data_IF_732689987875
#
_entry.id   IF_732689987875
#
_cell.length_a   1.000
_cell.length_b   1.000
_cell.length_c   1.000
_cell.angle_alpha   90.00
_cell.angle_beta   90.00
_cell.angle_gamma   90.00
#
_symmetry.space_group_name_H-M   'P 1'
#
loop_
_entity.id
_entity.type
_entity.pdbx_description
1 polymer ?
#
# COMPACT_ATOMS: atom_id res chain seq x y z
N UNK A 1 43.79 -30.36 -13.11
CA UNK A 1 43.49 -30.21 -14.64
C UNK A 1 41.57 -30.88 -14.54
N UNK A 2 40.64 -30.43 -14.11
CA UNK A 2 39.96 -29.18 -14.58
C UNK A 2 38.66 -28.99 -13.89
N UNK A 3 38.23 -28.70 -12.76
CA UNK A 3 37.37 -27.80 -12.32
C UNK A 3 36.34 -27.24 -13.39
N UNK A 4 35.25 -26.93 -13.85
CA UNK A 4 34.69 -26.10 -14.18
C UNK A 4 32.97 -26.96 -13.96
N UNK A 5 32.19 -25.83 -13.57
CA UNK A 5 31.98 -24.19 -13.59
C UNK A 5 30.32 -23.98 -13.88
N UNK A 6 30.41 -24.02 -12.07
CA UNK A 6 28.98 -23.72 -12.06
C UNK A 6 28.09 -22.18 -12.47
N UNK A 7 27.79 -22.24 -13.35
CA UNK A 7 27.04 -21.21 -14.44
C UNK A 7 25.65 -21.02 -13.64
N UNK A 8 26.16 -20.34 -12.49
CA UNK A 8 24.79 -19.25 -11.92
C UNK A 8 24.00 -18.19 -13.04
N UNK A 9 23.12 -18.49 -13.57
CA UNK A 9 22.34 -17.49 -14.53
C UNK A 9 21.57 -16.76 -13.64
N UNK A 10 22.22 -15.70 -13.12
CA UNK A 10 21.55 -14.97 -12.62
C UNK A 10 20.38 -13.81 -13.46
N UNK A 11 19.55 -14.35 -13.30
CA UNK A 11 18.45 -13.45 -14.53
C UNK A 11 18.10 -12.27 -13.94
N UNK A 12 18.94 -11.02 -14.74
CA UNK A 12 18.09 -9.55 -14.51
C UNK A 12 17.17 -9.63 -15.24
N UNK A 13 16.10 -9.15 -14.27
CA UNK A 13 14.62 -9.64 -15.06
C UNK A 13 14.74 -7.97 -15.63
N UNK A 14 14.64 -7.37 -16.78
CA UNK A 14 14.96 -6.10 -17.46
C UNK A 14 13.75 -5.51 -17.26
N UNK A 15 14.02 -4.06 -16.60
CA UNK A 15 12.99 -3.70 -15.98
C UNK A 15 12.46 -2.29 -17.15
N UNK A 16 11.38 -2.69 -17.35
CA UNK A 16 10.55 -1.83 -18.14
C UNK A 16 10.80 0.46 -17.45
N UNK A 17 11.79 0.87 -18.86
CA UNK A 17 11.99 2.01 -18.14
C UNK A 17 10.79 3.11 -18.49
N UNK A 18 10.17 3.48 -18.06
CA UNK A 18 9.34 4.74 -18.30
C UNK A 18 9.59 6.17 -17.10
N UNK A 19 10.45 6.67 -17.77
CA UNK A 19 11.47 8.03 -17.14
C UNK A 19 10.17 8.91 -16.48
N UNK A 20 10.51 8.54 -15.54
CA UNK A 20 9.89 10.22 -14.80
C UNK A 20 11.30 10.61 -13.69
N UNK A 21 11.79 11.61 -13.90
CA UNK A 21 12.93 12.26 -12.63
C UNK A 21 12.94 12.34 -11.49
N UNK A 22 12.55 11.51 -10.48
CA UNK A 22 12.58 11.65 -8.92
C UNK A 22 12.71 9.94 -8.43
N UNK A 23 13.59 9.19 -9.02
CA UNK A 23 14.02 7.99 -9.01
C UNK A 23 14.82 7.77 -7.51
N UNK A 24 15.82 8.49 -7.25
CA UNK A 24 16.29 8.28 -6.25
C UNK A 24 15.78 7.72 -4.83
N UNK A 25 14.65 8.79 -4.29
CA UNK A 25 13.95 8.11 -2.87
C UNK A 25 12.72 7.30 -3.02
N UNK A 26 12.37 7.31 -4.38
CA UNK A 26 11.19 6.13 -4.84
C UNK A 26 12.00 4.56 -4.69
N UNK A 27 13.16 4.87 -5.28
CA UNK A 27 13.92 3.27 -5.33
C UNK A 27 14.47 3.16 -3.55
N UNK A 28 14.71 4.26 -2.65
CA UNK A 28 14.67 3.53 -1.36
C UNK A 28 13.93 3.43 -0.66
N UNK A 29 12.68 4.01 -1.02
CA UNK A 29 10.77 3.44 -0.74
C UNK A 29 10.88 1.77 -0.98
N UNK A 30 11.36 1.42 -1.68
CA UNK A 30 10.98 -0.43 -2.51
C UNK A 30 11.86 -1.34 -2.02
N UNK A 31 11.79 -2.25 -1.91
CA UNK A 31 12.85 -4.06 -1.74
C UNK A 31 12.15 -5.17 -2.85
N UNK A 32 13.13 -5.61 -3.15
CA UNK A 32 12.28 -6.88 -4.03
C UNK A 32 12.30 -8.18 -3.11
N UNK A 33 10.66 -8.58 -3.25
CA UNK A 33 10.69 -9.70 -1.79
C UNK A 33 10.47 -10.86 -2.55
N UNK A 34 11.40 -12.37 -2.25
CA UNK A 34 11.53 -13.04 -3.14
C UNK A 34 10.41 -13.79 -2.81
N UNK A 35 9.74 -14.13 -1.75
CA UNK A 35 8.48 -14.71 -1.27
C UNK A 35 7.19 -14.10 -2.03
N UNK A 36 7.17 -12.71 -2.68
CA UNK A 36 6.23 -12.56 -3.32
C UNK A 36 6.26 -12.17 -4.79
N UNK A 37 7.65 -12.36 -5.20
CA UNK A 37 8.34 -12.53 -6.14
C UNK A 37 8.48 -11.37 -7.27
N UNK A 38 8.38 -9.98 -6.55
CA UNK A 38 8.15 -8.48 -7.07
C UNK A 38 8.56 -7.60 -5.92
N UNK A 39 8.55 -6.65 -5.99
CA UNK A 39 8.62 -5.14 -5.68
C UNK A 39 7.55 -4.77 -4.52
N UNK A 40 7.59 -4.67 -3.29
CA UNK A 40 7.17 -4.39 -2.09
C UNK A 40 7.64 -2.74 -1.49
N UNK A 41 7.02 -2.22 -1.08
CA UNK A 41 7.63 -1.26 0.09
C UNK A 41 8.41 -1.66 1.19
N UNK A 42 9.51 -1.47 1.20
CA UNK A 42 10.42 -1.61 2.54
C UNK A 42 9.98 -1.80 4.19
N UNK A 43 9.43 -0.55 4.25
CA UNK A 43 8.96 0.00 5.81
C UNK A 43 8.23 -1.12 5.92
N UNK A 44 7.11 -1.66 4.99
CA UNK A 44 6.07 -2.82 5.23
C UNK A 44 6.74 -4.00 5.60
N UNK A 45 7.95 -4.68 4.97
CA UNK A 45 8.36 -5.63 5.19
C UNK A 45 9.37 -5.63 6.61
N UNK A 46 10.00 -3.97 6.98
CA UNK A 46 10.31 -3.53 8.20
C UNK A 46 9.26 -3.84 9.35
N UNK A 47 8.50 -3.22 9.25
CA UNK A 47 7.06 -3.53 10.26
C UNK A 47 6.65 -4.63 9.98
N UNK A 48 6.32 -5.58 9.64
CA UNK A 48 6.12 -7.44 10.14
C UNK A 48 7.04 -8.22 10.71
N UNK A 49 8.55 -7.58 10.36
CA UNK A 49 9.56 -8.25 10.65
C UNK A 49 9.61 -7.75 12.08
N UNK A 50 9.83 -6.56 11.95
CA UNK A 50 9.48 -5.97 13.80
C UNK A 50 8.55 -6.42 14.36
N UNK A 51 6.92 -6.54 14.27
CA UNK A 51 6.30 -7.63 15.03
C UNK A 51 6.09 -8.87 15.35
N UNK A 52 7.15 -10.05 14.64
CA UNK A 52 7.62 -10.95 14.56
C UNK A 52 8.46 -10.99 15.72
N UNK A 53 9.23 -10.13 16.08
CA UNK A 53 10.60 -9.72 17.08
C UNK A 53 10.21 -8.87 18.10
N UNK A 54 8.83 -8.77 18.28
CA UNK A 54 8.53 -7.83 19.20
C UNK A 54 9.35 -6.37 19.63
N UNK A 55 9.80 -5.86 18.57
CA UNK A 55 9.95 -4.20 18.32
C UNK A 55 8.86 -3.15 18.30
N UNK A 56 8.40 -2.39 19.27
CA UNK A 56 7.03 -2.04 18.73
C UNK A 56 7.67 -0.93 18.37
N UNK A 57 8.88 0.20 18.98
CA UNK A 57 9.03 0.96 18.35
C UNK A 57 9.51 1.13 17.06
N UNK A 58 10.30 0.14 16.64
CA UNK A 58 10.85 0.04 15.04
C UNK A 58 9.72 -0.49 14.60
N UNK A 59 8.13 -0.79 14.80
CA UNK A 59 6.90 -0.51 14.04
C UNK A 59 6.24 0.52 13.88
N UNK A 60 6.33 1.41 14.83
CA UNK A 60 6.14 2.61 15.10
C UNK A 60 6.96 3.47 14.33
N UNK A 61 8.20 3.36 13.85
CA UNK A 61 9.50 4.18 13.23
C UNK A 61 8.94 3.77 11.48
N UNK A 62 9.01 2.11 11.17
CA UNK A 62 8.62 1.57 9.90
C UNK A 62 7.60 2.43 9.45
N UNK A 63 6.18 2.39 10.01
CA UNK A 63 5.20 2.90 9.79
C UNK A 63 4.98 4.85 9.29
N UNK A 64 5.55 5.58 10.14
CA UNK A 64 5.39 6.62 10.24
C UNK A 64 6.83 7.18 9.23
N UNK A 65 7.86 6.48 8.46
CA UNK A 65 8.70 7.00 7.81
C UNK A 65 7.88 6.18 6.58
N UNK A 66 7.29 5.09 6.55
CA UNK A 66 6.12 4.60 5.28
C UNK A 66 5.70 5.71 4.59
N UNK A 67 4.77 6.51 5.92
CA UNK A 67 3.72 7.92 5.86
C UNK A 67 4.48 9.05 5.17
N UNK A 68 6.12 9.03 4.91
CA UNK A 68 6.63 9.98 4.24
C UNK A 68 7.05 9.79 2.85
N UNK A 69 6.84 8.92 2.42
CA UNK A 69 6.80 8.43 0.88
C UNK A 69 6.25 8.86 0.31
N UNK A 70 6.50 9.25 -0.87
CA UNK A 70 5.45 9.82 -2.06
C UNK A 70 5.68 9.23 -3.65
N UNK A 71 5.07 9.89 -4.32
CA UNK A 71 5.38 8.77 -6.43
C UNK A 71 5.57 7.10 -6.05
N UNK A 72 5.01 6.71 -4.89
CA UNK A 72 5.25 5.05 -4.78
C UNK A 72 3.67 4.76 -6.21
N UNK A 73 4.32 3.45 -7.42
CA UNK A 73 3.19 2.59 -7.91
C UNK A 73 2.07 2.14 -6.47
N UNK A 74 1.11 2.47 -7.54
CA UNK A 74 -0.34 2.15 -6.99
C UNK A 74 -0.32 0.30 -6.80
N UNK A 75 0.09 -0.34 -8.01
CA UNK A 75 0.50 -1.76 -7.83
C UNK A 75 1.42 -2.52 -6.55
N UNK A 76 2.21 -1.27 -6.53
CA UNK A 76 3.70 -1.71 -5.31
C UNK A 76 2.65 -1.54 -3.94
N UNK A 77 1.75 -0.75 -3.83
CA UNK A 77 1.06 -0.42 -2.77
C UNK A 77 -0.03 -1.29 -2.33
N UNK A 78 -0.47 -1.78 -3.39
CA UNK A 78 -1.81 -3.35 -3.21
C UNK A 78 -0.80 -4.72 -2.70
N UNK A 79 0.39 -5.43 -3.47
CA UNK A 79 1.41 -5.68 -3.18
C UNK A 79 1.46 -5.96 -1.82
N UNK A 80 1.88 -5.27 -1.60
CA UNK A 80 2.62 -4.33 0.01
C UNK A 80 1.38 -4.40 0.85
N UNK A 81 0.06 -4.40 0.42
CA UNK A 81 -0.75 -4.63 1.57
C UNK A 81 -1.28 -5.53 1.39
N UNK A 82 -1.51 -6.70 0.53
CA UNK A 82 -1.26 -7.79 0.53
C UNK A 82 -0.45 -8.62 1.73
N UNK A 83 1.24 -8.35 1.28
CA UNK A 83 1.81 -9.15 2.23
C UNK A 83 1.79 -8.52 3.22
N UNK A 84 1.15 -7.19 4.08
CA UNK A 84 0.92 -7.01 5.11
C UNK A 84 0.09 -7.77 6.10
N UNK A 85 -1.30 -8.25 4.88
CA UNK A 85 -2.35 -8.90 5.62
C UNK A 85 -1.92 -10.37 5.83
N UNK A 86 -1.00 -11.08 5.20
CA UNK A 86 -0.64 -12.33 5.04
C UNK A 86 0.48 -12.09 5.91
N UNK A 87 1.52 -11.28 6.90
CA UNK A 87 2.44 -11.43 7.57
C UNK A 87 1.83 -11.16 9.14
N UNK A 88 0.63 -10.24 9.13
CA UNK A 88 0.39 -9.50 10.56
C UNK A 88 -1.46 -10.12 10.75
N UNK A 89 -1.12 -10.76 12.02
CA UNK A 89 -2.88 -10.74 12.46
C UNK A 89 -4.07 -10.23 12.70
N UNK A 90 -5.31 -10.51 12.68
CA UNK A 90 -6.09 -9.68 12.44
C UNK A 90 -6.15 -8.63 13.20
N UNK A 91 -5.68 -8.62 14.25
CA UNK A 91 -5.49 -8.16 15.70
C UNK A 91 -4.63 -6.87 15.39
N UNK A 92 -3.64 -6.76 14.43
CA UNK A 92 -2.45 -5.54 13.83
C UNK A 92 -3.53 -4.34 12.94
N UNK A 93 -4.62 -3.47 14.05
CA UNK A 93 -5.57 -2.87 13.00
C UNK A 93 -4.65 -1.88 12.31
N UNK A 94 -3.33 -1.29 13.09
CA UNK A 94 -2.57 -0.17 12.43
C UNK A 94 -2.20 -0.31 11.38
N UNK A 95 -1.55 -1.11 10.95
CA UNK A 95 -0.80 -1.20 9.58
C UNK A 95 -1.61 -1.59 8.51
N UNK A 96 -3.08 -2.73 9.01
CA UNK A 96 -4.15 -2.82 8.19
C UNK A 96 -4.97 -1.40 7.70
N UNK A 97 -5.49 -0.41 8.76
CA UNK A 97 -6.09 0.54 8.86
C UNK A 97 -4.95 2.03 7.89
N UNK A 98 -4.60 1.71 8.01
CA UNK A 98 -2.76 2.59 7.59
C UNK A 98 -3.20 2.24 5.57
N UNK A 99 -3.00 1.32 5.22
CA UNK A 99 -3.10 0.43 4.27
C UNK A 99 -4.50 1.18 3.76
N UNK A 100 -5.42 0.56 4.07
CA UNK A 100 -6.74 1.28 3.49
C UNK A 100 -6.88 2.51 3.72
N UNK A 101 -6.34 3.81 4.33
CA UNK A 101 -6.61 4.78 4.35
C UNK A 101 -5.99 5.05 3.24
N UNK A 102 -4.46 4.84 2.81
CA UNK A 102 -3.30 5.31 2.06
C UNK A 102 -3.86 4.83 0.08
N UNK A 103 -5.26 3.83 0.04
CA UNK A 103 -5.45 3.38 -0.80
C UNK A 103 -6.78 4.59 -1.42
N UNK A 104 -8.04 4.39 -0.11
CA UNK A 104 -8.93 5.48 -0.27
C UNK A 104 -8.82 6.88 -0.66
N UNK A 105 -7.12 6.89 -0.32
CA UNK A 105 -7.05 8.04 -0.21
C UNK A 105 -6.40 8.60 -2.03
N UNK A 106 -6.17 7.05 -2.53
CA UNK A 106 -5.07 6.98 -3.64
C UNK A 106 -5.88 7.18 -5.12
N UNK A 107 -7.76 6.80 -4.60
CA UNK A 107 -9.02 5.92 -5.51
C UNK A 107 -8.71 6.64 -6.72
N UNK A 108 -8.21 8.19 -6.70
CA UNK A 108 -7.76 8.49 -8.47
C UNK A 108 -7.39 8.03 -9.14
N UNK A 109 -6.30 7.82 -8.87
CA UNK A 109 -5.11 6.85 -9.30
C UNK A 109 -5.23 5.30 -9.99
N UNK A 110 -6.19 4.15 -8.84
CA UNK A 110 -6.42 3.35 -8.87
C UNK A 110 -8.28 3.39 -9.74
N UNK A 111 -8.63 4.13 -9.88
CA UNK A 111 -9.93 4.61 -11.14
C UNK A 111 -9.18 4.54 -12.76
N UNK A 112 -8.12 5.18 -12.64
CA UNK A 112 -7.13 5.17 -13.72
C UNK A 112 -6.69 4.33 -13.89
N UNK A 113 -5.89 3.38 -13.46
CA UNK A 113 -5.31 2.43 -14.04
C UNK A 113 -5.96 1.36 -13.75
N UNK A 114 -6.90 0.86 -13.21
CA UNK A 114 -7.69 -0.23 -13.88
C UNK A 114 -7.30 -1.65 -12.57
N UNK A 115 -5.90 -1.14 -11.84
CA UNK A 115 -5.35 -1.76 -11.56
C UNK A 115 -6.09 -2.79 -10.28
N UNK A 116 -6.47 -2.24 -9.56
CA UNK A 116 -8.01 -2.33 -8.53
C UNK A 116 -8.58 -3.36 -8.65
N UNK A 117 -9.59 -3.21 -9.95
CA UNK A 117 -10.38 -4.61 -10.53
C UNK A 117 -9.70 -5.76 -10.88
N UNK A 118 -8.53 -5.61 -11.55
CA UNK A 118 -7.69 -6.55 -12.19
C UNK A 118 -7.57 -7.40 -10.85
N UNK A 119 -7.02 -7.05 -10.02
CA UNK A 119 -6.42 -7.06 -8.49
C UNK A 119 -7.70 -8.14 -7.45
N UNK A 120 -8.54 -7.33 -7.71
CA UNK A 120 -9.94 -8.10 -7.01
C UNK A 120 -10.66 -8.85 -7.77
N UNK A 121 -10.51 -8.96 -9.13
CA UNK A 121 -10.82 -10.25 -9.92
C UNK A 121 -10.57 -11.75 -9.83
N UNK A 122 -9.39 -11.11 -9.52
CA UNK A 122 -8.20 -12.68 -9.18
C UNK A 122 -8.73 -12.86 -7.60
N UNK A 123 -9.37 -12.45 -6.63
CA UNK A 123 -9.87 -12.43 -5.36
C UNK A 123 -8.87 -12.80 -4.31
N UNK A 124 -9.43 -13.24 -3.52
CA UNK A 124 -8.83 -14.50 -2.30
C UNK A 124 -8.11 -13.32 -1.21
N UNK A 125 -8.41 -12.46 -0.61
CA UNK A 125 -7.84 -12.28 0.18
C UNK A 125 -8.98 -11.38 1.12
N UNK A 126 -8.30 -11.41 2.63
CA UNK A 126 -9.27 -10.34 3.35
C UNK A 126 -9.00 -8.44 3.69
N UNK A 127 -8.15 -8.25 2.97
CA UNK A 127 -8.06 -6.79 2.70
C UNK A 127 -8.98 -6.21 1.36
N UNK A 128 -9.59 -6.97 0.50
CA UNK A 128 -10.68 -6.58 -0.40
C UNK A 128 -11.87 -6.39 0.19
N UNK A 129 -12.38 -7.41 1.36
CA UNK A 129 -13.39 -6.61 1.76
C UNK A 129 -13.33 -5.94 3.18
N UNK A 130 -12.24 -5.69 4.25
CA UNK A 130 -11.84 -4.64 4.70
C UNK A 130 -11.70 -3.41 4.00
N UNK A 131 -11.45 -3.35 2.55
CA UNK A 131 -11.35 -2.22 1.63
C UNK A 131 -13.03 -2.05 1.36
N UNK A 132 -13.54 -2.77 0.71
CA UNK A 132 -14.95 -2.59 0.90
C UNK A 132 -15.65 -1.69 1.56
N UNK A 133 -15.77 -2.43 2.79
CA UNK A 133 -15.87 -1.73 4.06
C UNK A 133 -15.37 -0.61 4.56
N UNK A 134 -14.68 -0.13 4.40
CA UNK A 134 -13.86 1.13 4.43
C UNK A 134 -14.10 2.20 3.48
N UNK A 135 -14.17 1.53 2.28
CA UNK A 135 -14.95 2.13 0.83
C UNK A 135 -16.53 2.93 1.41
N UNK A 136 -16.93 1.89 1.64
CA UNK A 136 -18.38 2.30 2.48
C UNK A 136 -18.52 3.41 3.07
N UNK A 137 -17.84 3.23 3.95
CA UNK A 137 -18.09 4.17 5.26
C UNK A 137 -17.60 5.34 4.47
N UNK A 138 -16.22 5.54 4.03
CA UNK A 138 -15.50 6.85 4.02
C UNK A 138 -16.99 7.50 2.73
N UNK A 139 -17.63 6.72 1.78
CA UNK A 139 -18.99 7.52 0.77
C UNK A 139 -19.56 8.54 2.01
N UNK A 140 -20.30 7.24 3.15
CA UNK A 140 -21.27 7.89 3.61
C UNK A 140 -20.80 9.22 4.63
N UNK A 141 -19.19 9.15 5.30
CA UNK A 141 -19.08 10.22 5.82
C UNK A 141 -18.18 11.65 4.85
N UNK A 142 -18.54 11.14 3.31
CA UNK A 142 -18.24 12.14 2.69
C UNK A 142 -19.72 13.26 2.18
N UNK A 143 -20.57 12.14 2.14
CA UNK A 143 -22.14 12.88 2.24
C UNK A 143 -22.47 13.00 3.51
N UNK A 144 -22.06 12.82 4.81
CA UNK A 144 -22.38 13.56 5.80
C UNK A 144 -21.71 14.94 5.87
N UNK A 145 -20.96 15.28 5.31
CA UNK A 145 -19.93 16.35 5.56
C UNK A 145 -20.47 17.30 4.62
N UNK A 146 -21.32 16.98 3.14
CA UNK A 146 -21.77 17.72 2.19
C UNK A 146 -23.09 18.16 2.63
N UNK A 147 -23.68 17.39 3.30
CA UNK A 147 -25.00 16.98 4.09
C UNK A 147 -24.91 18.60 5.15
N UNK A 148 -23.93 18.90 5.44
CA UNK A 148 -23.84 19.66 6.90
C UNK A 148 -23.56 20.88 6.51
N UNK A 149 -22.56 21.23 5.46
CA UNK A 149 -22.11 22.04 5.01
C UNK A 149 -22.94 22.67 3.94
N UNK A 150 -24.23 22.03 3.52
CA UNK A 150 -25.81 22.32 3.05
C UNK A 150 -26.50 23.03 4.28
N UNK A 151 -26.08 22.94 5.13
CA UNK A 151 -27.49 23.74 6.55
C UNK A 151 -26.64 24.31 6.72
N UNK A 152 -25.29 24.82 7.07
CA UNK A 152 -24.47 25.72 7.54
C UNK A 152 -24.78 27.03 7.02
N UNK A 153 -24.93 26.69 5.37
CA UNK A 153 -25.09 27.75 4.22
C UNK A 153 -26.46 28.63 4.41
N UNK A 154 -27.52 27.75 4.77
CA UNK A 154 -28.77 28.04 4.47
C UNK A 154 -28.98 28.79 6.23
N UNK A 155 -28.35 27.99 7.25
CA UNK A 155 -28.72 29.29 8.29
C UNK A 155 -27.94 30.77 8.15
N UNK A 156 -26.45 30.62 7.80
CA UNK A 156 -25.88 31.98 6.88
C UNK A 156 -26.57 33.11 6.05
N UNK A 157 -27.28 32.64 5.40
CA UNK A 157 -28.19 33.51 4.82
C UNK A 157 -29.55 34.28 5.11
N UNK A 158 -29.85 33.49 6.84
CA UNK A 158 -30.81 33.98 6.92
C UNK A 158 -31.05 35.30 8.61
N UNK A 159 -29.40 35.53 8.67
CA UNK A 159 -29.17 36.42 9.32
C UNK A 159 -28.32 37.85 8.17
#
# INVERSE_FOLDING_TARGET
EDVEGLKTSTSLASRPSNEKQTSGLTELATIYHHGVGDYILRDTAVYCTALRFGLPELQRLSLRKQGLQTGIDVATILRSARFAYDNTPPSDSRLRAHYLALIIRSRKTFKRSGTMQMEMETGGTQMFFDLFVAMCNHVDDVMEMGSTSRVRTLTATIE
#
